data_IF_366056771683
#
_entry.id   IF_366056771683
#
_cell.length_a   1.000
_cell.length_b   1.000
_cell.length_c   1.000
_cell.angle_alpha   90.00
_cell.angle_beta   90.00
_cell.angle_gamma   90.00
#
_symmetry.space_group_name_H-M   'P 1'
#
loop_
_entity.id
_entity.type
_entity.pdbx_description
1 polymer ?
#
# COMPACT_ATOMS: atom_id res chain seq x y z
N UNK A 1 23.79 -13.17 21.17
CA UNK A 1 22.53 -13.72 21.01
C UNK A 1 21.41 -13.33 19.88
N UNK A 2 20.70 -14.37 19.52
CA UNK A 2 19.59 -13.98 18.61
C UNK A 2 18.86 -12.84 18.69
N UNK A 3 18.91 -11.66 17.97
CA UNK A 3 17.60 -10.67 18.31
C UNK A 3 16.52 -10.83 16.91
N UNK A 4 15.48 -11.60 17.21
CA UNK A 4 14.41 -11.13 16.31
C UNK A 4 13.87 -10.32 16.57
N UNK A 5 13.99 -9.41 15.61
CA UNK A 5 13.31 -8.03 15.93
C UNK A 5 11.60 -8.23 15.46
N UNK A 6 10.92 -8.50 16.20
CA UNK A 6 9.76 -8.22 16.39
C UNK A 6 8.65 -7.63 16.07
N UNK A 7 9.44 -6.31 15.97
CA UNK A 7 8.76 -5.07 15.64
C UNK A 7 8.67 -4.43 13.92
N UNK A 8 9.41 -5.64 12.87
CA UNK A 8 9.31 -5.23 11.78
C UNK A 8 8.73 -6.45 11.28
N UNK A 9 7.58 -6.30 10.09
CA UNK A 9 6.44 -7.10 9.80
C UNK A 9 6.62 -6.10 7.81
N UNK A 10 7.25 -7.26 7.30
CA UNK A 10 7.12 -6.59 5.58
C UNK A 10 6.07 -6.90 5.14
N UNK A 11 5.59 -5.96 4.65
CA UNK A 11 3.94 -5.95 3.80
C UNK A 11 4.00 -7.03 2.63
N UNK A 12 3.09 -7.54 2.46
CA UNK A 12 2.85 -8.60 1.70
C UNK A 12 2.20 -8.03 0.58
N UNK A 13 1.86 -8.41 -0.48
CA UNK A 13 0.59 -8.28 -1.56
C UNK A 13 0.22 -9.61 -2.67
N UNK A 14 -1.19 -10.12 -2.20
CA UNK A 14 -1.14 -11.33 -2.70
C UNK A 14 -2.37 -11.13 -3.58
N UNK A 15 -2.28 -11.95 -4.71
CA UNK A 15 -3.90 -11.75 -5.74
C UNK A 15 -3.75 -13.40 -5.68
N UNK A 16 -5.18 -13.32 -5.52
CA UNK A 16 -5.69 -14.73 -5.67
C UNK A 16 -7.49 -14.44 -6.50
N UNK A 17 -7.51 -14.80 -7.99
CA UNK A 17 -8.59 -14.19 -8.62
C UNK A 17 -8.27 -12.84 -8.87
N UNK A 18 -9.54 -12.45 -8.38
CA UNK A 18 -9.31 -10.63 -8.61
C UNK A 18 -9.57 -10.63 -7.39
N UNK A 19 -9.63 -11.35 -6.07
CA UNK A 19 -9.31 -10.59 -5.01
C UNK A 19 -7.65 -10.39 -4.99
N UNK A 20 -7.01 -9.00 -4.47
CA UNK A 20 -5.86 -8.68 -4.11
C UNK A 20 -5.91 -8.33 -2.23
N UNK A 21 -5.10 -8.83 -1.62
CA UNK A 21 -5.22 -8.49 -0.09
C UNK A 21 -3.33 -8.40 0.14
N UNK A 22 -3.46 -7.22 1.43
CA UNK A 22 -2.70 -6.56 1.59
C UNK A 22 -2.01 -6.93 3.09
N UNK A 23 -1.11 -7.16 3.39
CA UNK A 23 -1.35 -7.59 5.08
C UNK A 23 0.39 -7.18 5.35
N UNK A 24 0.26 -6.78 7.00
CA UNK A 24 1.36 -6.31 7.61
C UNK A 24 1.89 -6.71 8.59
N UNK A 25 0.62 -7.56 9.28
CA UNK A 25 1.00 -7.86 10.93
C UNK A 25 0.06 -7.00 11.52
N UNK A 26 -0.32 -6.23 11.44
CA UNK A 26 -0.89 -4.73 12.19
C UNK A 26 -2.94 -4.77 11.48
N UNK A 27 -2.30 -4.48 10.39
CA UNK A 27 -3.72 -4.03 9.65
C UNK A 27 -3.79 -4.85 8.62
N UNK A 28 -5.08 -5.27 7.74
CA UNK A 28 -4.75 -5.95 6.49
C UNK A 28 -5.79 -5.28 5.37
N UNK A 29 -5.75 -5.42 4.12
CA UNK A 29 -6.74 -4.58 3.80
C UNK A 29 -6.92 -5.55 2.26
N UNK A 30 -8.07 -5.87 1.91
CA UNK A 30 -8.36 -6.53 1.21
C UNK A 30 -9.56 -5.77 -0.33
N UNK A 31 -9.61 -5.87 -1.17
CA UNK A 31 -10.44 -5.31 -2.63
C UNK A 31 -10.29 -6.30 -3.08
N UNK A 32 -11.10 -6.29 -4.72
CA UNK A 32 -11.08 -6.47 -5.71
C UNK A 32 -10.96 -5.71 -7.15
N UNK A 33 -9.95 -6.36 -7.87
CA UNK A 33 -9.03 -5.78 -8.86
C UNK A 33 -10.42 -4.98 -9.73
N UNK A 34 -11.62 -5.28 -9.58
CA UNK A 34 -12.90 -4.62 -10.36
C UNK A 34 -13.22 -3.21 -9.66
N UNK A 35 -12.68 -2.97 -8.39
CA UNK A 35 -12.81 -2.01 -7.81
C UNK A 35 -11.72 -0.75 -7.99
N UNK A 36 -10.56 -1.13 -8.59
CA UNK A 36 -9.56 -0.34 -8.89
C UNK A 36 -9.94 0.65 -10.18
N UNK A 37 -9.78 2.06 -9.76
CA UNK A 37 -10.39 3.08 -10.68
C UNK A 37 -8.70 3.47 -10.84
N UNK A 38 -7.97 3.68 -10.61
CA UNK A 38 -6.26 3.93 -10.85
C UNK A 38 -5.08 3.25 -10.57
N UNK A 39 -4.05 2.88 -11.30
CA UNK A 39 -3.16 2.18 -11.02
C UNK A 39 -1.81 3.30 -10.72
N UNK A 40 -0.93 3.42 -9.95
CA UNK A 40 0.13 4.44 -10.49
C UNK A 40 1.39 4.12 -9.30
N UNK A 41 2.79 4.16 -10.35
CA UNK A 41 3.98 3.95 -9.26
C UNK A 41 4.32 5.20 -9.34
N UNK A 42 4.26 6.10 -8.10
CA UNK A 42 5.20 6.93 -7.70
C UNK A 42 6.28 7.67 -7.47
N UNK A 43 7.04 8.20 -7.11
CA UNK A 43 8.18 8.48 -6.61
C UNK A 43 8.20 8.67 -5.26
N UNK A 44 7.34 9.24 -4.64
CA UNK A 44 6.80 9.71 -3.16
C UNK A 44 5.75 9.79 -3.37
N UNK A 45 5.30 9.74 -1.80
CA UNK A 45 3.98 10.06 -1.82
C UNK A 45 3.22 11.73 -2.29
N UNK A 46 1.75 11.15 -2.46
CA UNK A 46 1.54 12.75 -3.28
C UNK A 46 1.53 14.23 -1.91
N UNK A 47 1.45 15.03 -2.27
CA UNK A 47 1.71 16.47 -1.79
C UNK A 47 0.29 16.72 -0.99
N UNK A 48 0.23 15.93 0.10
CA UNK A 48 -1.37 16.13 0.33
C UNK A 48 -1.36 16.44 2.25
N UNK A 49 -2.16 16.66 3.00
CA UNK A 49 -2.19 16.49 4.80
C UNK A 49 -3.03 15.37 5.06
N UNK A 50 -1.68 14.84 5.50
CA UNK A 50 -2.30 13.15 6.11
C UNK A 50 -2.39 12.79 7.34
N UNK A 51 -4.23 12.53 8.20
CA UNK A 51 -4.64 12.68 9.33
C UNK A 51 -4.44 10.92 9.73
N UNK A 52 -3.71 10.24 10.66
CA UNK A 52 -4.09 8.93 11.26
C UNK A 52 -5.22 8.81 11.40
N UNK A 53 -5.98 8.41 11.37
CA UNK A 53 -7.44 7.37 12.15
C UNK A 53 -6.81 6.23 12.82
N UNK A 54 -6.28 5.38 12.35
CA UNK A 54 -5.96 4.44 13.46
C UNK A 54 -5.03 3.83 12.93
N UNK A 55 -4.06 3.22 13.77
CA UNK A 55 -2.29 2.82 13.26
C UNK A 55 -0.98 3.30 13.97
N UNK A 56 -0.39 3.35 12.70
CA UNK A 56 0.81 3.89 13.29
C UNK A 56 1.68 4.76 12.45
N UNK A 57 1.93 6.05 13.08
CA UNK A 57 3.01 6.96 12.26
C UNK A 57 4.19 7.20 13.50
N UNK A 58 5.35 7.23 12.15
CA UNK A 58 6.46 7.87 13.24
C UNK A 58 7.53 8.35 11.60
N UNK A 59 8.39 8.66 11.93
CA UNK A 59 9.50 9.22 11.18
C UNK A 59 9.87 8.14 10.19
N UNK A 60 9.54 7.15 10.13
CA UNK A 60 10.10 6.32 9.16
C UNK A 60 8.98 5.02 8.42
N UNK A 61 7.86 5.52 9.10
CA UNK A 61 6.72 4.77 8.04
C UNK A 61 4.98 5.25 8.54
N UNK A 62 4.83 4.84 8.03
CA UNK A 62 2.78 5.19 7.83
C UNK A 62 2.32 3.93 7.53
N UNK A 63 1.53 3.66 9.00
CA UNK A 63 0.87 2.39 8.88
C UNK A 63 -0.74 2.54 9.35
N UNK A 64 -1.49 2.43 8.41
CA UNK A 64 -3.42 2.03 9.07
C UNK A 64 -3.42 2.42 8.24
N UNK A 65 -4.95 2.95 8.62
CA UNK A 65 -6.45 4.15 8.04
C UNK A 65 -5.57 5.47 8.66
N UNK A 66 -5.90 6.44 6.91
CA UNK A 66 -5.53 7.94 7.38
C UNK A 66 -6.36 8.51 6.36
N UNK A 67 -6.72 9.42 6.63
CA UNK A 67 -7.20 10.54 5.53
C UNK A 67 -6.51 11.70 4.87
N UNK A 68 -6.53 11.55 3.79
CA UNK A 68 -5.87 13.20 3.31
C UNK A 68 -6.65 14.49 2.74
N UNK A 69 -6.37 15.30 2.98
CA UNK A 69 -7.57 16.57 2.99
C UNK A 69 -7.62 16.45 1.45
N UNK A 70 -6.80 16.46 0.47
CA UNK A 70 -7.00 16.19 -0.87
C UNK A 70 -7.70 14.76 -1.68
N UNK A 71 -6.73 13.47 -0.67
CA UNK A 71 -6.81 12.03 -1.74
C UNK A 71 -8.02 11.55 -0.43
N UNK A 72 -8.70 12.13 0.16
CA UNK A 72 -9.61 11.53 1.37
C UNK A 72 -9.29 10.74 1.62
N UNK A 73 -10.06 9.25 1.96
CA UNK A 73 -9.86 7.75 2.90
C UNK A 73 -8.87 7.43 2.25
N UNK A 74 -7.55 6.82 2.73
CA UNK A 74 -6.49 6.17 2.86
C UNK A 74 -5.75 5.07 3.54
N UNK A 75 -5.52 4.06 2.99
CA UNK A 75 -4.64 2.93 3.40
C UNK A 75 -3.74 3.05 3.36
N UNK A 76 -2.77 3.32 4.34
CA UNK A 76 -1.40 3.39 4.52
C UNK A 76 -0.21 2.08 4.95
N UNK A 77 0.55 1.74 4.16
CA UNK A 77 1.67 0.64 4.30
C UNK A 77 2.54 1.23 3.44
N UNK A 78 3.59 2.09 4.18
CA UNK A 78 4.26 3.23 3.71
C UNK A 78 5.32 2.99 4.46
N UNK A 79 7.14 2.76 3.94
CA UNK A 79 8.07 3.11 4.40
C UNK A 79 8.48 4.11 3.70
N UNK A 80 8.79 5.65 4.54
CA UNK A 80 8.90 6.77 3.82
C UNK A 80 10.41 6.39 3.30
N UNK A 81 11.18 5.65 3.64
CA UNK A 81 12.25 5.65 2.59
C UNK A 81 12.53 5.54 1.54
N UNK A 82 11.70 4.42 1.34
CA UNK A 82 11.34 3.32 0.45
C UNK A 82 11.01 4.30 -1.04
N UNK A 83 11.03 3.55 -2.23
CA UNK A 83 10.22 4.42 -3.67
C UNK A 83 10.43 3.16 -4.39
N UNK A 84 9.56 2.99 -5.82
CA UNK A 84 8.52 3.90 -6.10
C UNK A 84 7.77 3.70 -4.48
N UNK A 85 6.40 4.24 -4.70
CA UNK A 85 5.39 4.38 -3.55
C UNK A 85 4.23 3.79 -4.62
N UNK A 86 3.78 2.60 -4.70
CA UNK A 86 2.47 2.16 -5.32
C UNK A 86 1.59 2.73 -4.39
N UNK A 87 0.84 2.98 -5.78
CA UNK A 87 -0.70 3.71 -5.51
C UNK A 87 -2.61 2.97 -6.35
N UNK A 88 -3.01 2.90 -5.49
CA UNK A 88 -4.25 2.06 -5.41
C UNK A 88 -5.03 2.73 -5.44
N UNK A 89 -6.04 3.47 -5.92
CA UNK A 89 -7.01 4.00 -6.10
C UNK A 89 -8.04 3.35 -6.36
N UNK A 90 -9.18 2.43 -5.27
CA UNK A 90 -10.44 1.94 -5.66
C UNK A 90 -11.41 3.15 -5.32
N UNK A 91 -12.94 2.30 -5.23
CA UNK A 91 -14.04 3.03 -5.17
C UNK A 91 -14.21 3.72 -3.88
N UNK A 92 -13.60 3.12 -2.62
CA UNK A 92 -13.90 3.57 -1.19
C UNK A 92 -12.92 3.98 -0.75
N UNK A 93 -11.06 4.19 -0.98
CA UNK A 93 -10.25 4.31 -0.60
C UNK A 93 -8.61 4.52 -1.29
N UNK A 94 -8.37 5.31 -1.23
CA UNK A 94 -6.87 4.84 -2.48
C UNK A 94 -5.48 4.10 -1.17
N UNK A 95 -4.86 3.02 -2.08
CA UNK A 95 -4.13 1.85 -1.46
C UNK A 95 -2.70 2.90 -1.42
N UNK A 96 -1.77 3.58 -0.36
CA UNK A 96 -0.44 3.40 -0.55
C UNK A 96 0.57 2.93 -0.44
N UNK A 97 1.41 1.91 -0.31
CA UNK A 97 2.19 1.00 -0.56
C UNK A 97 3.75 0.48 -0.96
N UNK A 98 4.51 0.84 -0.41
CA UNK A 98 5.84 0.58 -0.58
C UNK A 98 6.35 -0.84 -0.27
N UNK A 99 7.45 -1.71 -1.54
CA UNK A 99 7.66 -2.58 -1.14
C UNK A 99 9.04 -2.77 -0.72
N UNK A 100 9.50 -4.32 0.04
CA UNK A 100 11.26 -4.04 0.30
C UNK A 100 12.02 -3.41 -1.01
N UNK A 101 11.75 -3.74 -1.99
CA UNK A 101 13.11 -3.84 -3.22
C UNK A 101 11.96 -2.76 -4.46
N UNK A 102 12.76 -1.67 -5.40
CA UNK A 102 12.13 -1.37 -6.37
C UNK A 102 11.73 -2.61 -7.19
N UNK A 103 12.47 -3.20 -7.45
CA UNK A 103 11.72 -4.71 -8.47
C UNK A 103 10.62 -5.07 -7.90
N UNK A 104 10.42 -5.27 -6.64
CA UNK A 104 9.14 -6.07 -6.04
C UNK A 104 7.82 -4.86 -6.37
N UNK A 105 8.39 -3.88 -5.84
CA UNK A 105 7.23 -2.51 -6.44
C UNK A 105 6.50 -2.74 -7.85
N UNK A 106 7.94 -2.54 -8.53
CA UNK A 106 7.88 -3.12 -10.02
C UNK A 106 6.52 -4.22 -10.68
N UNK A 107 6.80 -5.42 -9.63
CA UNK A 107 6.28 -6.88 -10.10
C UNK A 107 4.43 -6.25 -9.55
N UNK A 108 4.82 -5.84 -8.31
CA UNK A 108 3.50 -5.50 -7.82
C UNK A 108 2.28 -4.92 -8.67
N UNK A 109 3.10 -3.86 -9.22
CA UNK A 109 2.19 -3.03 -10.18
C UNK A 109 1.92 -3.64 -11.48
N UNK A 110 2.80 -4.58 -11.50
CA UNK A 110 2.40 -5.03 -13.25
C UNK A 110 1.72 -6.01 -13.00
N UNK A 111 1.87 -7.06 -12.06
CA UNK A 111 0.66 -8.40 -11.55
C UNK A 111 -0.57 -7.26 -11.22
N UNK A 112 -1.03 -6.52 -10.48
CA UNK A 112 -2.10 -5.92 -10.49
C UNK A 112 -2.63 -5.17 -11.99
N UNK A 113 -1.94 -4.49 -12.99
CA UNK A 113 -2.04 -4.49 -14.00
C UNK A 113 -3.00 -5.38 -15.01
N UNK A 114 -2.27 -6.53 -15.32
CA UNK A 114 -2.33 -7.83 -15.64
C UNK A 114 -3.74 -8.15 -15.32
N UNK A 115 -3.88 -8.28 -14.13
CA UNK A 115 -5.13 -8.67 -13.41
C UNK A 115 -6.67 -7.67 -13.87
N UNK A 116 -6.03 -6.62 -13.88
CA UNK A 116 -7.06 -5.37 -14.39
C UNK A 116 -7.92 -5.72 -15.88
N UNK A 117 -6.62 -6.01 -16.29
CA UNK A 117 -7.04 -6.34 -18.13
C UNK A 117 -7.33 -7.65 -18.56
N UNK A 118 -7.26 -8.45 -17.29
CA UNK A 118 -7.41 -10.30 -18.10
C UNK A 118 -8.65 -10.30 -17.71
N UNK A 119 -9.58 -10.41 -18.41
CA UNK A 119 -10.93 -10.76 -18.64
C UNK A 119 -11.29 -11.85 -19.09
#
# INVERSE_FOLDING_TARGET
GLFIRMDFVPVQMTIDGTQVSITSGYTDTSFSTDEILDLQLLDSLPDDSFVRSNGSADGHQLLGVFRGKKTGPCRMYVELDESPVLSIQTDEYTVFLTAPTKIQAENWYQELKDHMFDN
#
